data_IF_578694032190
#
_entry.id   IF_578694032190
#
_cell.length_a   1.000
_cell.length_b   1.000
_cell.length_c   1.000
_cell.angle_alpha   90.00
_cell.angle_beta   90.00
_cell.angle_gamma   90.00
#
_symmetry.space_group_name_H-M   'P 1'
#
loop_
_entity.id
_entity.type
_entity.pdbx_description
1 polymer ?
#
# COMPACT_ATOMS: atom_id res chain seq x y z
N UNK A 1 15.66 75.07 -3.45
CA UNK A 1 16.52 75.78 -5.50
C UNK A 1 16.77 74.34 -5.55
N UNK A 2 16.47 73.96 -6.80
CA UNK A 2 16.84 73.12 -8.03
C UNK A 2 17.34 71.96 -7.82
N UNK A 3 16.87 70.35 -8.45
CA UNK A 3 16.08 69.90 -9.53
C UNK A 3 17.52 70.25 -10.80
N UNK A 4 17.39 69.09 -11.38
CA UNK A 4 18.31 68.84 -12.69
C UNK A 4 19.63 68.72 -12.60
N UNK A 5 20.25 67.99 -13.06
CA UNK A 5 19.85 67.09 -14.78
C UNK A 5 21.16 65.56 -14.70
N UNK A 6 20.98 64.95 -15.47
CA UNK A 6 21.32 64.65 -16.83
C UNK A 6 21.73 63.28 -16.74
N UNK A 7 20.93 61.92 -17.42
CA UNK A 7 20.84 61.30 -18.96
C UNK A 7 22.32 61.19 -19.44
N UNK A 8 22.19 59.74 -19.92
CA UNK A 8 22.69 58.85 -21.00
C UNK A 8 22.55 57.74 -20.69
N UNK A 9 22.21 56.64 -21.36
CA UNK A 9 21.94 56.09 -22.43
C UNK A 9 23.46 55.29 -22.81
N UNK A 10 23.40 53.59 -23.43
CA UNK A 10 22.61 52.82 -23.92
C UNK A 10 23.30 51.17 -23.73
N UNK A 11 22.47 50.64 -23.13
CA UNK A 11 22.47 49.71 -24.83
C UNK A 11 23.05 48.12 -24.55
N UNK A 12 22.45 47.64 -25.17
CA UNK A 12 22.97 46.02 -25.76
C UNK A 12 22.43 44.54 -24.71
N UNK A 13 21.04 44.14 -24.95
CA UNK A 13 20.92 42.51 -25.39
C UNK A 13 21.92 41.82 -24.85
N UNK A 14 21.09 40.82 -23.58
CA UNK A 14 21.14 39.57 -23.59
C UNK A 14 20.14 38.87 -23.58
N UNK A 15 20.52 37.70 -24.30
CA UNK A 15 18.90 36.55 -24.89
C UNK A 15 18.98 35.38 -23.36
N UNK A 16 17.86 35.75 -22.89
CA UNK A 16 17.02 34.75 -21.95
C UNK A 16 16.78 33.63 -22.52
N UNK A 17 17.86 32.66 -23.50
CA UNK A 17 17.52 31.36 -23.54
C UNK A 17 18.15 30.36 -22.21
N UNK A 18 17.35 30.06 -22.26
CA UNK A 18 18.00 28.75 -21.25
C UNK A 18 17.12 28.09 -20.39
N UNK A 19 15.85 28.11 -19.86
CA UNK A 19 15.36 27.66 -18.79
C UNK A 19 14.32 26.73 -19.22
N UNK A 20 13.98 26.31 -20.07
CA UNK A 20 13.07 25.03 -20.73
C UNK A 20 13.82 23.67 -21.01
N UNK A 21 15.02 23.77 -21.22
CA UNK A 21 15.69 22.07 -21.21
C UNK A 21 16.38 21.76 -20.01
N UNK A 22 16.58 22.54 -18.62
CA UNK A 22 16.97 21.84 -17.47
C UNK A 22 15.54 21.08 -16.42
N UNK A 23 14.71 21.68 -16.97
CA UNK A 23 13.40 21.24 -16.22
C UNK A 23 13.01 19.91 -16.71
N UNK A 24 12.99 19.29 -18.01
CA UNK A 24 12.66 17.93 -18.53
C UNK A 24 14.11 17.12 -18.38
N UNK A 25 14.78 17.16 -17.95
CA UNK A 25 16.00 16.46 -17.34
C UNK A 25 16.43 15.95 -15.88
N UNK A 26 16.14 17.08 -14.99
CA UNK A 26 15.61 16.74 -13.61
C UNK A 26 14.26 15.79 -13.14
N UNK A 27 13.04 16.02 -13.95
CA UNK A 27 12.47 14.60 -13.77
C UNK A 27 12.57 13.00 -14.22
N UNK A 28 13.14 13.32 -15.56
CA UNK A 28 14.17 11.92 -16.14
C UNK A 28 14.47 11.39 -15.49
N UNK A 29 15.71 12.39 -14.64
CA UNK A 29 16.46 11.41 -13.65
C UNK A 29 15.65 11.12 -12.27
N UNK A 30 14.69 12.24 -11.62
CA UNK A 30 14.25 11.49 -10.73
C UNK A 30 13.19 10.21 -11.22
N UNK A 31 12.68 9.77 -12.69
CA UNK A 31 11.87 8.81 -12.57
C UNK A 31 12.88 7.81 -12.74
N UNK A 32 14.04 7.58 -13.46
CA UNK A 32 15.09 6.13 -13.49
C UNK A 32 15.58 6.17 -12.13
N UNK A 33 15.77 6.84 -10.99
CA UNK A 33 15.96 6.46 -9.61
C UNK A 33 14.95 6.26 -9.19
N UNK A 34 13.58 6.46 -9.29
CA UNK A 34 12.25 5.69 -8.79
C UNK A 34 12.23 4.32 -9.34
N UNK A 35 12.45 4.21 -10.85
CA UNK A 35 12.97 2.54 -11.16
C UNK A 35 14.26 1.78 -10.76
N UNK A 36 14.93 2.60 -10.74
CA UNK A 36 16.67 1.66 -10.27
C UNK A 36 16.44 1.50 -9.31
N UNK A 37 15.92 2.21 -7.83
CA UNK A 37 16.38 1.87 -6.59
C UNK A 37 14.60 0.80 -6.27
N UNK A 38 13.96 0.27 -7.04
CA UNK A 38 12.79 -0.85 -6.54
C UNK A 38 11.57 -0.07 -5.49
N UNK A 39 11.85 1.10 -5.32
CA UNK A 39 11.26 2.03 -4.41
C UNK A 39 9.89 2.04 -4.99
N UNK A 40 9.75 1.73 -6.61
CA UNK A 40 8.66 1.79 -6.67
C UNK A 40 7.60 0.73 -6.81
N UNK A 41 8.23 -0.87 -6.36
CA UNK A 41 7.54 -1.70 -6.23
C UNK A 41 6.74 -1.87 -4.78
N UNK A 42 7.63 -1.49 -3.65
CA UNK A 42 7.01 -1.66 -2.39
C UNK A 42 5.90 0.33 -2.43
N UNK A 43 6.23 1.46 -2.71
CA UNK A 43 5.19 2.58 -2.96
C UNK A 43 3.67 2.10 -3.90
N UNK A 44 4.13 0.95 -5.02
CA UNK A 44 2.89 0.41 -5.58
C UNK A 44 2.42 -0.30 -5.07
N UNK A 45 3.18 -1.17 -4.12
CA UNK A 45 2.48 -2.49 -3.33
C UNK A 45 1.42 -1.77 -2.14
N UNK A 46 2.29 -1.04 -1.39
CA UNK A 46 1.32 -0.08 -0.65
C UNK A 46 -0.10 1.02 -1.17
N UNK A 47 0.31 1.60 -2.12
CA UNK A 47 -0.84 2.39 -2.90
C UNK A 47 -2.01 1.70 -3.27
N UNK A 48 -1.70 0.20 -3.78
CA UNK A 48 -2.74 -0.62 -4.39
C UNK A 48 -2.89 -1.36 -3.33
N UNK A 49 -2.87 -1.55 -1.79
CA UNK A 49 -3.57 -2.34 -0.92
C UNK A 49 -3.92 -1.36 -0.10
N UNK A 50 -3.56 -0.13 -0.18
CA UNK A 50 -4.59 0.45 0.65
C UNK A 50 -5.76 1.38 0.10
N UNK A 51 -6.01 1.32 -2.02
CA UNK A 51 -6.73 1.17 -2.53
C UNK A 51 -7.81 0.02 -2.44
N UNK A 52 -7.46 -1.15 -2.40
CA UNK A 52 -7.78 -2.34 -2.11
C UNK A 52 -8.77 -2.24 -1.21
N UNK A 53 -7.92 -2.44 0.06
CA UNK A 53 -8.50 -1.93 1.00
C UNK A 53 -9.77 -0.94 1.92
N UNK A 54 -9.55 -0.22 0.54
CA UNK A 54 -10.56 1.09 0.74
C UNK A 54 -12.49 0.20 -0.04
N UNK A 55 -11.64 0.14 -1.20
CA UNK A 55 -12.73 -0.97 -1.79
C UNK A 55 -13.51 -2.07 -1.19
N UNK A 56 -12.79 -2.76 -0.61
CA UNK A 56 -13.10 -3.95 -0.10
C UNK A 56 -14.06 -3.49 1.41
N UNK A 57 -13.48 -2.48 1.79
CA UNK A 57 -14.63 -1.79 2.99
C UNK A 57 -15.74 -1.55 2.72
N UNK A 58 -15.52 -0.58 1.45
CA UNK A 58 -17.27 -0.14 1.02
C UNK A 58 -17.99 -1.38 0.41
N UNK A 59 -17.01 -2.18 -0.16
CA UNK A 59 -18.07 -3.69 -0.66
C UNK A 59 -18.61 -4.55 0.03
N UNK A 60 -17.39 -4.48 1.88
CA UNK A 60 -18.24 -5.52 2.93
C UNK A 60 -19.01 -4.62 3.66
N UNK A 61 -19.29 -3.09 3.62
CA UNK A 61 -19.48 -2.27 4.90
C UNK A 61 -20.07 -1.51 3.97
N UNK A 62 -20.51 -1.26 3.20
CA UNK A 62 -21.84 -0.23 2.21
C UNK A 62 -22.45 0.13 2.14
N UNK A 63 -23.54 -0.28 3.25
CA UNK A 63 -24.52 -0.28 3.71
C UNK A 63 -24.66 0.83 5.08
N UNK A 64 -23.56 0.73 5.59
CA UNK A 64 -23.12 2.04 6.33
C UNK A 64 -23.18 3.45 5.60
N UNK A 65 -23.07 3.58 4.11
CA UNK A 65 -23.56 4.69 3.32
C UNK A 65 -24.69 5.36 3.54
N UNK A 66 -25.82 4.92 3.10
CA UNK A 66 -27.32 4.69 3.08
C UNK A 66 -27.41 5.18 4.78
N UNK A 67 -27.21 4.59 5.67
CA UNK A 67 -27.72 4.81 6.78
C UNK A 67 -27.28 5.75 7.45
N UNK A 68 -25.94 6.46 7.05
CA UNK A 68 -25.66 7.65 8.10
C UNK A 68 -26.05 8.70 6.75
N UNK A 69 -26.49 8.55 5.71
CA UNK A 69 -26.90 9.59 4.63
C UNK A 69 -28.56 9.38 5.03
N UNK A 70 -29.16 9.11 6.03
CA UNK A 70 -30.80 8.69 6.48
C UNK A 70 -30.38 9.82 7.23
N UNK A 71 -28.90 9.15 8.18
CA UNK A 71 -29.37 10.47 9.82
C UNK A 71 -28.60 11.57 9.26
N UNK A 72 -28.25 11.90 8.32
CA UNK A 72 -27.80 12.93 8.00
C UNK A 72 -28.28 14.31 7.46
N UNK A 73 -29.34 14.14 6.35
CA UNK A 73 -30.13 14.80 5.26
C UNK A 73 -31.46 14.15 5.16
N UNK A 74 -31.84 12.69 6.55
CA UNK A 74 -33.37 12.56 6.28
C UNK A 74 -33.85 11.91 4.77
N UNK A 75 -33.15 11.57 3.87
CA UNK A 75 -33.14 10.90 2.88
C UNK A 75 -32.99 10.14 2.57
N UNK A 76 -33.46 8.63 1.92
CA UNK A 76 -32.48 7.37 1.58
C UNK A 76 -33.06 7.04 0.21
N UNK A 77 -31.94 6.51 -0.58
CA UNK A 77 -31.62 6.17 -1.83
C UNK A 77 -32.31 4.57 -1.37
N UNK A 78 -33.79 4.10 -1.81
CA UNK A 78 -33.88 2.60 -1.62
C UNK A 78 -33.50 1.76 -2.69
N UNK A 79 -33.09 2.16 -3.95
CA UNK A 79 -32.34 1.55 -4.65
C UNK A 79 -30.57 1.24 -4.57
N UNK A 80 -29.94 2.22 -3.94
CA UNK A 80 -28.39 2.55 -3.66
C UNK A 80 -28.64 1.49 -2.40
N UNK A 81 -29.57 1.73 -1.66
CA UNK A 81 -29.68 0.76 -0.49
C UNK A 81 -29.78 -0.90 -0.35
N UNK A 82 -30.99 -1.05 -1.20
CA UNK A 82 -31.08 -2.74 -1.50
C UNK A 82 -29.82 -3.03 -2.45
N UNK A 83 -29.17 -2.56 -3.39
CA UNK A 83 -28.03 -2.69 -4.18
C UNK A 83 -26.71 -2.77 -3.06
N UNK A 84 -26.53 -2.24 -2.11
CA UNK A 84 -25.40 -2.65 -1.03
C UNK A 84 -26.02 -3.17 -0.42
N UNK A 85 -26.86 -3.74 -0.11
CA UNK A 85 -27.60 -4.55 1.21
C UNK A 85 -27.26 -5.43 0.66
N UNK A 86 -27.49 -5.66 -0.73
CA UNK A 86 -27.42 -7.23 -1.41
C UNK A 86 -25.73 -7.85 -1.83
N UNK A 87 -25.43 -6.74 -2.22
CA UNK A 87 -23.47 -7.06 -2.15
C UNK A 87 -23.28 -6.97 -0.92
N UNK A 88 -23.52 -6.35 0.48
CA UNK A 88 -22.92 -6.72 1.36
C UNK A 88 -23.14 -8.19 2.28
N UNK A 89 -24.28 -8.30 1.75
CA UNK A 89 -24.87 -9.91 2.39
C UNK A 89 -24.35 -11.26 1.40
N UNK A 90 -24.19 -11.04 0.47
CA UNK A 90 -23.60 -12.15 -1.07
C UNK A 90 -21.90 -12.04 0.09
N UNK A 91 -21.38 -10.56 0.26
CA UNK A 91 -19.78 -10.65 0.62
C UNK A 91 -19.73 -11.60 2.07
N UNK A 92 -20.62 -11.26 2.96
CA UNK A 92 -20.74 -11.69 4.32
C UNK A 92 -20.69 -13.32 4.51
N UNK A 93 -21.78 -13.45 3.18
CA UNK A 93 -22.18 -15.19 2.96
C UNK A 93 -20.71 -15.61 2.75
N UNK A 94 -19.83 -15.08 1.78
CA UNK A 94 -18.59 -15.75 1.41
C UNK A 94 -17.20 -16.06 2.42
N UNK A 95 -17.48 -15.05 2.96
CA UNK A 95 -16.23 -14.52 3.96
C UNK A 95 -16.86 -15.99 5.18
N UNK A 96 -18.26 -15.73 5.76
CA UNK A 96 -18.18 -16.88 6.39
C UNK A 96 -18.33 -18.41 6.21
N UNK A 97 -18.55 -18.76 4.60
CA UNK A 97 -18.21 -19.82 4.48
C UNK A 97 -16.78 -20.11 4.00
N UNK A 98 -15.73 -19.17 3.81
CA UNK A 98 -14.42 -19.12 3.97
C UNK A 98 -13.73 -19.60 5.15
N UNK A 99 -14.50 -18.76 6.00
CA UNK A 99 -14.06 -18.85 7.64
C UNK A 99 -14.24 -20.51 8.04
N UNK A 100 -15.95 -20.87 7.49
CA UNK A 100 -15.91 -22.12 8.66
C UNK A 100 -15.42 -23.06 7.88
N UNK A 101 -14.90 -22.91 6.39
CA UNK A 101 -13.82 -23.81 6.09
C UNK A 101 -12.41 -23.92 6.24
N UNK A 102 -12.21 -22.88 7.11
CA UNK A 102 -10.41 -22.83 7.04
C UNK A 102 -10.17 -23.39 8.65
N UNK A 103 -9.68 -24.57 8.46
CA UNK A 103 -9.47 -25.59 9.93
C UNK A 103 -8.27 -24.54 10.77
N UNK A 104 -7.52 -23.62 10.22
CA UNK A 104 -6.25 -23.38 10.70
C UNK A 104 -6.52 -21.99 11.56
N UNK A 105 -7.29 -21.76 12.04
CA UNK A 105 -7.39 -20.57 12.89
C UNK A 105 -7.54 -19.12 12.26
N UNK A 106 -7.55 -19.46 10.85
CA UNK A 106 -7.05 -17.80 9.98
C UNK A 106 -8.14 -16.91 10.00
N UNK A 107 -9.39 -17.08 10.91
CA UNK A 107 -10.67 -16.68 11.00
C UNK A 107 -10.38 -15.30 11.97
N UNK A 108 -9.55 -15.65 12.61
CA UNK A 108 -8.88 -14.40 13.51
C UNK A 108 -8.15 -13.29 12.41
N UNK A 109 -7.42 -13.73 10.89
CA UNK A 109 -6.94 -12.49 10.79
C UNK A 109 -8.15 -11.82 9.66
N UNK A 110 -9.19 -12.85 9.53
CA UNK A 110 -10.25 -12.21 8.36
C UNK A 110 -11.22 -11.42 9.83
N UNK A 111 -11.17 -11.71 10.72
CA UNK A 111 -11.56 -11.04 11.54
C UNK A 111 -11.11 -9.40 12.09
N UNK A 112 -9.76 -9.31 12.00
CA UNK A 112 -9.35 -8.37 11.69
C UNK A 112 -9.80 -6.82 10.71
N UNK A 113 -9.23 -8.05 9.68
CA UNK A 113 -9.73 -7.23 8.49
C UNK A 113 -11.07 -6.52 8.40
N UNK A 114 -12.10 -7.14 9.01
CA UNK A 114 -13.30 -6.51 9.01
C UNK A 114 -13.31 -5.62 10.02
N UNK A 115 -13.11 -5.64 11.10
CA UNK A 115 -13.34 -4.73 12.15
C UNK A 115 -12.31 -3.69 11.51
N UNK A 116 -11.05 -3.64 10.93
CA UNK A 116 -10.39 -2.50 9.96
C UNK A 116 -11.35 -1.72 8.76
N UNK A 117 -12.01 -2.76 7.86
CA UNK A 117 -12.78 -2.43 6.92
C UNK A 117 -13.93 -1.41 7.89
N UNK A 118 -14.71 -2.16 8.88
CA UNK A 118 -15.94 -1.83 8.85
C UNK A 118 -15.46 -0.02 9.85
N UNK A 119 -14.63 0.33 10.31
CA UNK A 119 -14.17 2.09 10.96
C UNK A 119 -13.34 2.76 9.63
N UNK A 120 -12.88 2.16 8.47
CA UNK A 120 -13.31 2.71 6.95
C UNK A 120 -13.58 3.18 6.41
N UNK A 121 -14.59 2.29 6.35
CA UNK A 121 -16.31 2.47 5.64
C UNK A 121 -17.20 3.59 6.67
N UNK A 122 -16.74 3.68 7.72
CA UNK A 122 -17.36 4.44 8.58
C UNK A 122 -16.93 5.56 8.59
N UNK A 123 -15.74 5.72 8.22
CA UNK A 123 -15.11 6.93 8.54
C UNK A 123 -15.59 7.77 6.86
N UNK A 124 -15.77 6.97 5.77
CA UNK A 124 -15.66 7.82 4.46
C UNK A 124 -16.98 7.86 4.63
N UNK A 125 -18.04 7.46 5.24
CA UNK A 125 -19.52 7.56 5.22
C UNK A 125 -19.48 9.33 6.22
N UNK A 126 -18.96 9.58 7.22
CA UNK A 126 -18.59 10.92 7.61
C UNK A 126 -18.10 11.70 6.72
N UNK A 127 -17.13 11.31 6.07
CA UNK A 127 -16.02 12.36 4.69
C UNK A 127 -17.07 12.60 4.17
N UNK A 128 -18.31 11.85 3.35
CA UNK A 128 -19.15 12.76 2.36
C UNK A 128 -20.42 13.40 3.41
N UNK A 129 -20.84 12.92 4.21
CA UNK A 129 -22.17 13.48 5.27
C UNK A 129 -22.36 14.40 6.40
N UNK A 130 -20.96 14.28 6.82
CA UNK A 130 -20.96 15.72 8.07
C UNK A 130 -19.55 16.57 7.94
N UNK A 131 -19.92 17.47 8.31
CA UNK A 131 -19.08 19.05 8.83
C UNK A 131 -17.96 18.23 9.17
N UNK A 132 -16.86 19.35 8.46
CA UNK A 132 -15.05 18.76 8.68
C UNK A 132 -14.89 18.79 9.97
N UNK A 133 -15.53 19.22 11.06
CA UNK A 133 -15.37 19.24 12.72
C UNK A 133 -15.15 17.35 12.60
N UNK A 134 -16.35 16.99 12.38
CA UNK A 134 -16.57 15.58 12.69
C UNK A 134 -15.64 14.65 11.42
N UNK A 135 -15.20 14.98 10.82
CA UNK A 135 -14.61 13.96 9.49
C UNK A 135 -12.83 14.27 10.56
N UNK A 136 -12.64 15.14 10.93
CA UNK A 136 -11.82 15.30 11.48
C UNK A 136 -11.32 14.73 12.78
N UNK A 137 -12.47 13.91 13.59
CA UNK A 137 -12.53 13.35 14.80
C UNK A 137 -12.30 11.84 14.61
N UNK A 138 -13.26 11.52 13.41
CA UNK A 138 -13.40 10.51 13.19
C UNK A 138 -11.94 9.74 12.11
N UNK A 139 -11.31 10.82 11.77
CA UNK A 139 -9.97 10.59 11.34
C UNK A 139 -9.30 9.87 12.66
N UNK A 140 -8.80 10.84 13.25
CA UNK A 140 -8.35 10.56 14.85
C UNK A 140 -8.75 9.54 15.14
N UNK A 141 -9.70 9.37 15.22
CA UNK A 141 -10.42 7.76 16.13
C UNK A 141 -9.72 6.60 15.25
N UNK A 142 -10.06 6.73 13.79
CA UNK A 142 -9.71 5.55 13.17
C UNK A 142 -7.64 5.40 13.53
N UNK A 143 -7.25 6.83 13.46
CA UNK A 143 -5.62 6.50 13.69
C UNK A 143 -5.83 5.86 14.79
N UNK A 144 -5.82 6.58 16.01
CA UNK A 144 -6.57 5.65 17.37
C UNK A 144 -6.38 3.96 17.39
N UNK A 145 -8.02 3.56 16.68
CA UNK A 145 -8.04 2.22 16.45
C UNK A 145 -7.05 1.73 15.65
N UNK A 146 -6.58 1.81 14.89
CA UNK A 146 -5.12 1.14 14.05
C UNK A 146 -4.34 1.32 15.11
N UNK A 147 -3.53 2.05 15.51
CA UNK A 147 -2.79 1.70 16.73
C UNK A 147 -3.19 0.77 17.69
N UNK A 148 -4.24 0.80 18.25
CA UNK A 148 -4.87 -0.28 19.49
C UNK A 148 -4.43 -1.83 18.82
N UNK A 149 -5.44 -1.70 17.46
CA UNK A 149 -5.41 -2.82 16.58
C UNK A 149 -4.01 -3.15 16.44
N UNK A 150 -3.32 -2.80 15.64
CA UNK A 150 -1.95 -2.89 15.10
C UNK A 150 -1.00 -3.57 16.21
N UNK A 151 -1.21 -3.13 17.62
CA UNK A 151 -0.57 -3.55 19.07
C UNK A 151 -1.30 -4.65 19.64
N UNK A 152 -2.01 -4.91 19.68
CA UNK A 152 -3.12 -5.94 20.62
C UNK A 152 -3.32 -6.82 19.24
N UNK A 153 -3.38 -7.01 17.97
CA UNK A 153 -3.40 -8.12 17.28
C UNK A 153 -2.29 -7.95 15.57
N UNK A 154 -0.86 -7.72 16.13
CA UNK A 154 0.23 -7.71 15.54
C UNK A 154 0.80 -8.98 14.31
N UNK A 155 -0.07 -9.97 15.14
CA UNK A 155 0.52 -11.44 14.53
C UNK A 155 -0.44 -11.33 12.75
N UNK A 156 -1.84 -10.75 13.07
CA UNK A 156 -2.56 -11.13 12.49
C UNK A 156 -2.45 -9.50 11.23
N UNK A 157 -1.77 -8.90 11.52
CA UNK A 157 -1.17 -8.37 10.48
C UNK A 157 -0.15 -8.18 10.05
N UNK A 158 0.72 -9.25 10.39
CA UNK A 158 1.89 -9.56 10.33
C UNK A 158 1.83 -10.68 8.64
N UNK A 159 0.74 -11.23 9.14
CA UNK A 159 -0.07 -12.24 8.60
C UNK A 159 -0.26 -11.99 6.95
N UNK A 160 -1.64 -10.84 7.39
CA UNK A 160 -1.86 -10.55 6.26
C UNK A 160 -0.54 -9.97 5.21
N UNK A 161 -0.19 -9.03 5.66
CA UNK A 161 1.28 -8.31 5.29
C UNK A 161 2.00 -9.70 4.19
N UNK A 162 2.15 -10.68 5.30
CA UNK A 162 3.21 -11.79 4.51
C UNK A 162 2.48 -12.28 3.11
N UNK A 163 0.92 -12.77 3.48
CA UNK A 163 -0.02 -13.15 2.28
C UNK A 163 0.38 -11.44 1.18
N UNK A 164 0.18 -11.01 1.48
CA UNK A 164 0.57 -9.61 0.76
C UNK A 164 1.36 -9.55 -0.16
N UNK A 165 2.75 -9.66 0.61
CA UNK A 165 4.01 -10.09 0.04
C UNK A 165 4.34 -10.67 -0.98
N UNK A 166 3.47 -12.14 -0.26
CA UNK A 166 4.08 -12.79 -1.15
C UNK A 166 3.57 -13.10 -2.50
N UNK A 167 2.22 -12.96 -2.74
CA UNK A 167 1.63 -12.26 -3.77
C UNK A 167 1.73 -11.47 -5.02
N UNK A 168 2.94 -10.10 -4.31
CA UNK A 168 3.49 -9.51 -5.02
C UNK A 168 4.73 -9.98 -5.71
N UNK A 169 5.47 -11.04 -5.07
CA UNK A 169 6.56 -11.77 -5.56
C UNK A 169 7.92 -10.82 -4.73
N UNK A 170 7.55 -9.85 -3.75
CA UNK A 170 8.42 -9.12 -3.11
C UNK A 170 8.41 -9.55 -1.78
N UNK A 171 8.37 -10.44 -1.35
CA UNK A 171 8.91 -11.49 0.29
C UNK A 171 7.61 -12.43 0.84
N UNK A 172 7.47 -12.44 2.21
CA UNK A 172 6.49 -13.00 2.62
C UNK A 172 6.52 -14.59 2.53
N UNK A 173 8.24 -15.08 2.80
CA UNK A 173 8.82 -16.15 2.50
C UNK A 173 8.68 -16.98 1.66
N UNK A 174 8.73 -16.11 0.27
CA UNK A 174 9.28 -17.44 -0.88
C UNK A 174 10.18 -17.59 -1.37
N UNK A 175 10.30 -18.69 -1.81
CA UNK A 175 11.91 -19.24 -1.64
C UNK A 175 12.17 -19.18 -2.76
N UNK A 176 13.56 -18.44 -2.53
CA UNK A 176 14.52 -17.96 -3.52
C UNK A 176 16.03 -18.25 -3.77
N UNK A 177 16.35 -18.49 -4.82
CA UNK A 177 17.74 -18.47 -4.94
C UNK A 177 18.57 -17.15 -5.49
N UNK A 178 19.40 -16.87 -4.59
CA UNK A 178 20.42 -15.52 -5.21
C UNK A 178 21.75 -15.99 -5.82
N UNK A 179 21.95 -15.71 -6.95
CA UNK A 179 23.00 -16.14 -7.92
C UNK A 179 23.89 -14.88 -7.26
N UNK A 180 25.61 -15.13 -7.04
CA UNK A 180 26.27 -13.87 -6.91
C UNK A 180 26.76 -13.47 -8.36
N UNK A 181 27.12 -12.06 -8.44
CA UNK A 181 27.67 -11.80 -9.53
C UNK A 181 28.87 -11.81 -9.85
N UNK A 182 29.94 -12.24 -8.69
CA UNK A 182 31.34 -12.62 -8.63
C UNK A 182 31.00 -14.41 -8.53
N UNK A 183 31.61 -15.11 -9.77
CA UNK A 183 31.91 -16.43 -9.65
C UNK A 183 32.54 -16.78 -8.58
N UNK A 184 32.33 -16.77 -7.45
CA UNK A 184 32.87 -17.15 -6.32
C UNK A 184 31.75 -17.24 -5.16
N UNK A 185 30.64 -16.88 -5.53
CA UNK A 185 29.86 -17.22 -3.79
C UNK A 185 28.92 -18.08 -4.56
N UNK A 186 28.81 -19.34 -3.47
CA UNK A 186 27.52 -20.33 -3.98
C UNK A 186 26.60 -19.72 -3.80
N UNK A 187 25.51 -20.75 -4.70
CA UNK A 187 24.25 -19.94 -4.94
C UNK A 187 23.54 -20.09 -3.38
N UNK A 188 23.19 -18.76 -2.95
CA UNK A 188 22.29 -18.74 -1.72
C UNK A 188 20.72 -19.17 -1.63
N UNK A 189 20.31 -20.28 -1.00
CA UNK A 189 19.10 -20.76 -1.09
C UNK A 189 18.29 -20.09 0.24
N UNK A 190 16.97 -19.75 0.07
CA UNK A 190 16.50 -19.23 1.54
C UNK A 190 15.07 -18.62 1.19
N UNK A 191 14.45 -18.29 2.26
CA UNK A 191 13.09 -17.67 2.18
C UNK A 191 13.31 -16.26 2.50
N UNK A 192 12.77 -15.41 0.97
CA UNK A 192 12.68 -14.20 0.68
C UNK A 192 11.51 -13.62 1.90
N UNK A 193 12.22 -13.07 3.08
CA UNK A 193 11.71 -12.00 4.19
C UNK A 193 10.74 -11.04 3.13
N UNK A 194 11.49 -10.04 2.73
CA UNK A 194 11.26 -8.90 2.27
C UNK A 194 12.79 -8.73 1.26
N UNK A 195 12.18 -8.23 -0.12
CA UNK A 195 12.48 -7.54 -0.98
C UNK A 195 12.82 -5.81 -1.13
N UNK A 196 14.04 -5.46 -0.85
CA UNK A 196 14.41 -3.93 -0.96
C UNK A 196 15.18 -3.39 -1.96
N UNK A 197 14.93 -2.17 -2.08
CA UNK A 197 15.73 -1.30 -3.00
C UNK A 197 17.32 -2.04 -3.28
N UNK A 198 17.73 -1.82 -1.94
CA UNK A 198 19.29 -2.10 -2.05
C UNK A 198 19.52 -3.68 -1.86
N UNK A 199 18.65 -4.45 -0.29
CA UNK A 199 18.74 -5.65 0.10
C UNK A 199 17.86 -6.50 -0.29
N UNK A 200 18.66 -7.50 -0.60
CA UNK A 200 17.01 -8.84 -0.45
C UNK A 200 17.74 -9.72 1.29
N UNK A 201 16.57 -9.36 1.76
CA UNK A 201 16.39 -10.37 3.14
C UNK A 201 16.42 -11.64 3.20
N UNK A 202 16.92 -12.49 3.33
CA UNK A 202 16.49 -14.29 3.69
C UNK A 202 16.56 -14.55 5.00
N UNK A 203 15.66 -16.12 4.95
CA UNK A 203 16.11 -16.80 5.62
C UNK A 203 16.48 -17.68 5.43
N UNK A 204 18.00 -18.15 5.57
CA UNK A 204 18.63 -18.98 5.29
C UNK A 204 18.30 -20.39 5.78
N UNK A 205 17.90 -21.54 5.27
CA UNK A 205 18.01 -23.17 6.44
C UNK A 205 16.89 -22.47 7.92
N UNK A 206 16.11 -22.02 7.43
CA UNK A 206 14.77 -21.75 8.57
C UNK A 206 15.07 -21.52 9.70
N UNK A 207 16.79 -20.50 9.93
CA UNK A 207 17.25 -20.31 11.05
C UNK A 207 16.59 -18.74 11.40
N UNK A 208 16.59 -18.56 12.76
CA UNK A 208 15.69 -17.40 13.01
C UNK A 208 16.30 -16.04 12.77
N UNK A 209 17.58 -16.28 12.09
CA UNK A 209 18.76 -15.34 11.81
C UNK A 209 18.06 -14.90 10.69
N UNK A 210 18.38 -13.25 10.30
CA UNK A 210 18.27 -12.68 8.25
C UNK A 210 19.52 -12.66 8.14
N UNK A 211 19.31 -13.35 6.81
CA UNK A 211 20.88 -12.77 6.20
C UNK A 211 19.89 -11.66 5.22
N UNK A 212 21.28 -10.65 5.78
CA UNK A 212 20.83 -9.37 4.45
C UNK A 212 21.85 -9.65 3.17
N UNK A 213 21.41 -9.43 1.87
CA UNK A 213 22.14 -9.68 0.79
C UNK A 213 21.91 -8.32 0.09
N UNK A 214 23.04 -7.75 -0.26
CA UNK A 214 23.42 -6.59 -1.16
C UNK A 214 22.83 -6.80 -2.73
N UNK A 215 21.46 -6.36 -3.33
CA UNK A 215 21.32 -6.57 -4.38
C UNK A 215 22.36 -5.58 -5.52
N UNK A 216 23.22 -4.88 -5.55
CA UNK A 216 24.77 -4.91 -5.57
C UNK A 216 25.17 -6.05 -6.46
N UNK A 217 25.65 -7.00 -5.83
CA UNK A 217 26.45 -8.31 -5.49
C UNK A 217 25.37 -9.60 -6.09
N UNK A 218 24.29 -8.91 -6.46
CA UNK A 218 23.55 -9.99 -7.04
C UNK A 218 23.32 -10.25 -9.24
N UNK A 219 23.71 -11.60 -8.97
CA UNK A 219 23.57 -10.96 -10.41
C UNK A 219 21.82 -11.82 -11.22
N UNK A 220 21.53 -12.14 -10.79
CA UNK A 220 19.47 -12.70 -10.54
C UNK A 220 19.10 -12.99 -9.61
N UNK A 221 17.61 -13.02 -8.90
CA UNK A 221 16.77 -13.52 -8.36
C UNK A 221 15.81 -14.13 -8.49
N UNK A 222 15.88 -15.60 -8.23
CA UNK A 222 14.92 -16.67 -9.34
C UNK A 222 14.01 -17.16 -8.26
N UNK A 223 12.74 -16.64 -8.34
CA UNK A 223 11.58 -16.59 -7.34
C UNK A 223 11.57 -18.30 -7.77
N UNK A 224 11.36 -19.78 -7.70
CA UNK A 224 10.83 -20.73 -6.67
C UNK A 224 9.78 -20.75 -7.32
N UNK A 225 8.88 -20.77 -8.38
CA UNK A 225 7.35 -20.59 -8.01
C UNK A 225 7.02 -22.11 -7.87
N UNK A 226 6.64 -21.65 -6.58
CA UNK A 226 5.63 -23.16 -5.60
C UNK A 226 5.08 -24.00 -6.60
N UNK A 227 5.63 -25.62 -7.20
CA UNK A 227 4.63 -26.28 -7.62
C UNK A 227 3.59 -26.70 -7.10
N UNK A 228 2.44 -26.19 -7.36
CA UNK A 228 1.07 -27.04 -6.93
C UNK A 228 1.06 -28.31 -7.50
N UNK A 229 1.51 -29.37 -6.16
CA UNK A 229 1.40 -30.90 -6.04
C UNK A 229 0.07 -30.91 -6.25
N UNK A 230 -0.53 -31.24 -7.71
CA UNK A 230 -2.05 -31.31 -7.89
C UNK A 230 -2.01 -32.66 -6.91
N UNK A 231 -2.77 -33.01 -5.97
CA UNK A 231 -2.93 -33.79 -5.72
C UNK A 231 -5.15 -34.32 -5.61
#
# INVERSE_FOLDING_TARGET
TQRAFERSETGLGGRTFGTKKRQKTSTKCHLAHFFSNGEFGLRVFFSTSELFLIIASLAIFGIILPIVQRQSTGKTDWALFGLLALLNTLLLILMALIAYSSQNGEWRVVLTILVVAFFICFHIAYLIWKPPSLQIRSFAALIVVVIFLSTFMGTQFATALKVGLRYFGSGGGINVTIQGRENNLPPMKGELVLLSPEYAYLRVNGEPKITIFPLSAALFVTIEKEKKTSD
#
